data_IF_500461761404
#
_entry.id   IF_500461761404
#
_cell.length_a   1.000
_cell.length_b   1.000
_cell.length_c   1.000
_cell.angle_alpha   90.00
_cell.angle_beta   90.00
_cell.angle_gamma   90.00
#
_symmetry.space_group_name_H-M   'P 1'
#
loop_
_entity.id
_entity.type
_entity.pdbx_description
1 polymer ?
#
# COMPACT_ATOMS: atom_id res chain seq x y z
N UNK A 1 6.90 -5.24 -16.75
CA UNK A 1 6.00 -6.10 -16.08
C UNK A 1 5.70 -5.43 -14.59
N UNK A 2 3.87 -4.89 -14.78
CA UNK A 2 3.35 -4.29 -13.38
C UNK A 2 3.77 -4.19 -12.42
N UNK A 3 3.85 -5.56 -11.90
CA UNK A 3 4.24 -6.64 -10.90
C UNK A 3 5.69 -6.36 -10.04
N UNK A 4 6.28 -6.10 -11.18
CA UNK A 4 7.86 -5.90 -11.03
C UNK A 4 8.24 -3.89 -11.29
N UNK A 5 7.29 -3.19 -11.37
CA UNK A 5 7.41 -1.63 -11.28
C UNK A 5 7.75 -1.50 -10.36
N UNK A 6 8.90 -0.84 -9.99
CA UNK A 6 9.39 -0.09 -8.36
C UNK A 6 8.72 0.67 -8.34
N UNK A 7 7.29 1.50 -9.02
CA UNK A 7 6.43 2.39 -8.33
C UNK A 7 5.06 1.72 -7.69
N UNK A 8 4.95 0.88 -7.81
CA UNK A 8 3.83 -0.06 -7.27
C UNK A 8 4.78 -0.75 -5.83
N UNK A 9 4.00 -0.79 -4.95
CA UNK A 9 3.89 -1.81 -3.96
C UNK A 9 2.91 -2.92 -3.87
N UNK A 10 3.10 -4.14 -3.38
CA UNK A 10 2.09 -5.34 -3.44
C UNK A 10 1.49 -5.39 -1.71
N UNK A 11 0.90 -5.90 -1.67
CA UNK A 11 0.17 -5.94 -0.44
C UNK A 11 1.39 -6.94 0.60
N UNK A 12 1.91 -7.58 -0.15
CA UNK A 12 2.75 -8.28 0.84
C UNK A 12 3.68 -7.52 1.13
N UNK A 13 4.66 -6.62 -0.10
CA UNK A 13 5.68 -6.14 0.36
C UNK A 13 5.39 -4.61 1.52
N UNK A 14 3.83 -4.28 1.72
CA UNK A 14 3.41 -3.35 2.33
C UNK A 14 3.89 -4.02 3.65
N UNK A 15 3.11 -5.47 3.91
CA UNK A 15 2.80 -6.11 5.20
C UNK A 15 4.28 -6.48 5.67
N UNK A 16 5.48 -6.26 5.05
CA UNK A 16 6.85 -6.48 5.37
C UNK A 16 7.76 -5.36 5.71
N UNK A 17 7.35 -4.65 5.06
CA UNK A 17 7.74 -3.26 5.12
C UNK A 17 7.62 -2.57 6.25
N UNK A 18 6.56 -2.48 6.09
CA UNK A 18 5.57 -1.92 7.92
C UNK A 18 4.87 -2.43 8.65
N UNK A 19 4.84 -3.86 8.82
CA UNK A 19 4.49 -4.84 10.11
C UNK A 19 3.28 -4.53 9.80
N UNK A 20 2.56 -4.33 8.81
CA UNK A 20 1.03 -4.44 8.55
C UNK A 20 0.20 -5.28 8.27
N UNK A 21 -0.75 -5.74 9.06
CA UNK A 21 -1.61 -7.14 8.58
C UNK A 21 -2.42 -6.74 6.94
N UNK A 22 -2.27 -7.54 6.06
CA UNK A 22 -3.30 -7.00 5.35
C UNK A 22 -5.05 -6.32 5.27
N UNK A 23 -5.18 -7.22 6.38
CA UNK A 23 -6.86 -6.17 6.57
C UNK A 23 -6.26 -4.63 7.05
N UNK A 24 -5.15 -4.33 7.82
CA UNK A 24 -5.15 -2.75 8.18
C UNK A 24 -4.48 -2.44 7.01
N UNK A 25 -3.79 -2.71 6.24
CA UNK A 25 -3.59 -2.28 4.42
C UNK A 25 -4.75 -2.22 3.78
N UNK A 26 -5.76 -3.54 3.98
CA UNK A 26 -7.33 -3.12 3.35
C UNK A 26 -8.05 -1.56 3.42
N UNK A 27 -7.84 -1.74 4.71
CA UNK A 27 -8.47 -0.38 5.59
C UNK A 27 -7.94 0.77 5.50
N UNK A 28 -6.73 1.02 5.07
CA UNK A 28 -5.77 2.37 5.25
C UNK A 28 -6.22 2.58 3.47
N UNK A 29 -6.09 1.67 2.64
CA UNK A 29 -6.13 1.71 1.12
C UNK A 29 -7.87 2.17 1.14
N UNK A 30 -8.91 1.89 1.76
CA UNK A 30 -10.27 2.13 1.78
C UNK A 30 -10.44 3.84 2.49
N UNK A 31 -9.69 3.90 3.32
CA UNK A 31 -9.99 5.18 4.22
C UNK A 31 -9.09 6.69 3.64
N UNK A 32 -7.94 6.32 3.32
CA UNK A 32 -7.04 7.42 2.39
C UNK A 32 -7.17 7.24 0.93
N UNK A 33 -8.05 6.32 0.61
CA UNK A 33 -8.50 6.51 -1.13
C UNK A 33 -7.31 6.89 -1.81
N UNK A 34 -6.52 5.43 -1.75
CA UNK A 34 -4.97 4.96 -2.28
C UNK A 34 -4.90 4.34 -3.94
N UNK A 35 -5.15 4.87 -4.61
CA UNK A 35 -4.76 4.44 -5.84
C UNK A 35 -4.46 3.15 -5.78
N UNK A 36 -5.19 2.02 -6.22
CA UNK A 36 -4.89 0.74 -6.55
C UNK A 36 -4.91 0.38 -7.69
N UNK A 37 -4.31 -0.62 -8.23
CA UNK A 37 -4.41 -1.36 -9.60
C UNK A 37 -4.42 -2.79 -9.27
N UNK A 38 -5.56 -3.19 -9.79
CA UNK A 38 -5.73 -4.80 -9.43
C UNK A 38 -5.15 -5.34 -10.99
N UNK A 39 -4.29 -6.32 -10.86
CA UNK A 39 -3.57 -7.08 -11.98
C UNK A 39 -3.27 -9.00 -11.89
N UNK A 40 -4.26 -8.82 -12.05
CA UNK A 40 -5.20 -10.70 -12.01
C UNK A 40 -5.29 -10.98 -10.40
N UNK A 41 -4.97 -11.67 -9.68
CA UNK A 41 -5.46 -11.50 -8.57
C UNK A 41 -4.48 -10.73 -6.99
N UNK A 42 -3.82 -9.94 -7.96
CA UNK A 42 -2.41 -9.17 -6.91
C UNK A 42 -3.62 -7.71 -7.00
N UNK A 43 -3.17 -7.12 -5.92
CA UNK A 43 -3.65 -5.43 -5.82
C UNK A 43 -1.79 -4.55 -5.80
N UNK A 44 -1.91 -4.19 -6.83
CA UNK A 44 -0.96 -3.09 -7.01
C UNK A 44 -1.13 -1.37 -6.21
N UNK A 45 -0.59 -1.26 -5.23
CA UNK A 45 -0.56 0.41 -4.23
C UNK A 45 0.19 0.80 -4.69
N UNK A 46 -0.26 2.21 -5.19
CA UNK A 46 1.09 3.11 -5.57
C UNK A 46 1.84 3.79 -4.76
N UNK A 47 3.17 3.71 -4.51
CA UNK A 47 4.37 3.72 -3.59
C UNK A 47 4.37 5.05 -3.11
N UNK A 48 4.08 5.82 -3.91
CA UNK A 48 4.00 7.94 -3.41
C UNK A 48 2.82 7.50 -2.35
N UNK A 49 1.68 7.03 -2.99
CA UNK A 49 0.63 6.93 -1.74
C UNK A 49 0.68 6.31 -0.65
N UNK A 50 1.64 4.84 -0.64
CA UNK A 50 1.54 4.50 0.60
C UNK A 50 2.53 5.50 1.45
N UNK A 51 3.40 5.62 0.47
CA UNK A 51 4.50 6.15 1.58
C UNK A 51 4.23 7.51 2.52
N UNK A 52 3.40 8.31 1.64
CA UNK A 52 2.87 9.53 2.00
C UNK A 52 1.89 8.98 3.41
N UNK A 53 0.69 7.84 3.59
CA UNK A 53 -0.15 7.81 4.37
C UNK A 53 0.76 7.29 5.68
N UNK A 54 1.68 5.99 5.53
CA UNK A 54 2.72 5.67 6.17
C UNK A 54 3.13 7.09 7.39
N UNK A 55 3.60 8.10 6.23
CA UNK A 55 4.49 9.17 6.91
C UNK A 55 3.61 9.57 7.77
N UNK A 56 1.99 10.39 7.28
CA UNK A 56 0.64 10.79 7.95
C UNK A 56 0.98 9.93 9.66
N UNK A 57 0.57 8.51 9.41
CA UNK A 57 0.18 7.70 10.32
C UNK A 57 1.33 8.28 11.35
N UNK A 58 2.67 7.60 11.04
CA UNK A 58 3.19 7.86 11.92
C UNK A 58 3.53 10.07 12.60
N UNK A 59 3.29 10.58 12.46
CA UNK A 59 3.23 12.00 12.58
C UNK A 59 1.52 12.51 13.66
N UNK A 60 0.99 11.52 14.06
CA UNK A 60 -0.65 11.09 14.70
C UNK A 60 0.23 10.89 15.86
N UNK A 61 0.04 12.00 17.20
CA UNK A 61 0.69 11.15 17.90
C UNK A 61 -0.22 9.87 19.06
#
# INVERSE_FOLDING_TARGET
DLVNDERYYTVEQVQQIYALSSANICHIVKVKHIEKIKVGVKNLLLRSDVERVMAERNKQP
#
